data_IF_639960317527
#
_entry.id   IF_639960317527
#
_cell.length_a   1.000
_cell.length_b   1.000
_cell.length_c   1.000
_cell.angle_alpha   90.00
_cell.angle_beta   90.00
_cell.angle_gamma   90.00
#
_symmetry.space_group_name_H-M   'P 1'
#
loop_
_entity.id
_entity.type
_entity.pdbx_description
1 polymer ?
#
# COMPACT_ATOMS: atom_id res chain seq x y z
N UNK A 1 -1.94 7.79 38.75
CA UNK A 1 -3.11 7.98 39.46
C UNK A 1 -4.19 6.94 38.68
N UNK A 2 -5.30 6.39 39.39
CA UNK A 2 -5.63 5.19 39.67
C UNK A 2 -6.63 5.88 38.64
N UNK A 3 -6.79 5.68 37.21
CA UNK A 3 -8.27 6.57 36.25
C UNK A 3 -8.95 4.98 36.03
N UNK A 4 -10.60 5.61 36.74
CA UNK A 4 -11.97 4.53 36.31
C UNK A 4 -12.08 5.11 34.93
N UNK A 5 -11.67 3.34 34.29
CA UNK A 5 -11.89 3.64 32.59
C UNK A 5 -13.37 3.50 32.24
N UNK A 6 -14.36 4.85 31.74
CA UNK A 6 -15.25 5.31 31.96
C UNK A 6 -15.82 3.73 30.70
N UNK A 7 -17.18 3.35 30.89
CA UNK A 7 -16.92 2.39 29.91
C UNK A 7 -18.31 2.69 28.89
N UNK A 8 -18.37 3.96 29.13
CA UNK A 8 -19.29 4.71 27.59
C UNK A 8 -18.57 4.59 26.12
N UNK A 9 -17.26 4.48 26.41
CA UNK A 9 -16.47 4.80 24.99
C UNK A 9 -16.37 3.28 24.51
N UNK A 10 -17.11 2.11 24.76
CA UNK A 10 -16.94 0.77 24.83
C UNK A 10 -18.07 0.75 23.53
N UNK A 11 -18.97 1.49 23.03
CA UNK A 11 -19.79 1.93 22.14
C UNK A 11 -19.23 2.69 20.61
N UNK A 12 -17.84 3.48 20.65
CA UNK A 12 -17.54 4.42 20.04
C UNK A 12 -17.73 3.70 18.55
N UNK A 13 -18.63 3.77 17.31
CA UNK A 13 -18.06 3.63 15.49
C UNK A 13 -17.20 5.01 15.42
N UNK A 14 -16.11 4.77 14.94
CA UNK A 14 -15.40 5.46 13.94
C UNK A 14 -14.89 5.02 12.57
N UNK A 15 -15.61 6.31 11.95
CA UNK A 15 -15.15 6.60 10.47
C UNK A 15 -14.10 6.91 9.97
N UNK A 16 -13.12 6.60 9.62
CA UNK A 16 -11.83 7.21 9.40
C UNK A 16 -11.36 6.37 8.09
N UNK A 17 -10.90 7.47 7.12
CA UNK A 17 -9.58 7.15 5.88
C UNK A 17 -8.41 6.03 6.30
N UNK A 18 -8.15 5.25 5.65
CA UNK A 18 -6.69 4.47 5.80
C UNK A 18 -5.95 5.88 5.24
N UNK A 19 -6.02 6.55 4.07
CA UNK A 19 -5.14 7.02 3.62
C UNK A 19 -4.60 8.49 5.20
N UNK A 20 -5.66 8.84 5.71
CA UNK A 20 -5.21 9.90 6.52
C UNK A 20 -4.95 9.36 7.53
N UNK A 21 -4.56 8.21 8.08
CA UNK A 21 -3.81 7.30 8.87
C UNK A 21 -2.25 7.34 8.86
N UNK A 22 -2.03 7.78 7.61
CA UNK A 22 -0.73 7.30 7.28
C UNK A 22 0.03 9.22 7.25
N UNK A 23 1.18 9.25 7.93
CA UNK A 23 1.42 10.71 8.13
C UNK A 23 1.79 11.58 6.68
N UNK A 24 1.89 12.56 6.65
CA UNK A 24 2.29 13.30 6.04
C UNK A 24 3.37 13.00 5.29
N UNK A 25 4.49 13.41 5.61
CA UNK A 25 5.94 13.04 5.70
C UNK A 25 6.70 12.04 5.87
N UNK A 26 5.49 10.46 5.49
CA UNK A 26 6.23 9.72 5.22
C UNK A 26 7.12 8.82 4.08
N UNK A 27 8.08 8.57 4.51
CA UNK A 27 9.00 8.37 3.04
C UNK A 27 8.02 7.68 1.89
N UNK A 28 6.91 6.78 1.69
CA UNK A 28 6.38 6.04 1.00
C UNK A 28 5.31 6.81 0.21
N UNK A 29 5.08 7.93 0.74
CA UNK A 29 4.37 9.20 -0.06
C UNK A 29 5.48 9.65 -1.07
N UNK A 30 6.57 10.22 -0.54
CA UNK A 30 7.71 10.91 -1.69
C UNK A 30 7.81 9.92 -2.58
N UNK A 31 7.95 8.54 -2.23
CA UNK A 31 8.76 7.56 -3.24
C UNK A 31 7.65 7.63 -4.42
N UNK A 32 5.85 7.40 -3.96
CA UNK A 32 4.78 7.24 -4.69
C UNK A 32 4.71 8.67 -5.72
N UNK A 33 5.20 9.79 -5.02
CA UNK A 33 5.22 11.12 -5.76
C UNK A 33 6.42 11.32 -7.05
N UNK A 34 7.43 10.49 -6.30
CA UNK A 34 9.08 11.02 -7.26
C UNK A 34 8.97 9.80 -8.67
N UNK A 35 8.19 8.82 -8.89
CA UNK A 35 8.04 7.64 -9.40
C UNK A 35 6.46 7.84 -10.06
N UNK A 36 6.48 7.97 -11.50
CA UNK A 36 5.23 7.30 -12.23
C UNK A 36 5.86 5.99 -13.20
N UNK A 37 5.08 4.98 -12.43
CA UNK A 37 4.69 3.55 -12.38
C UNK A 37 4.73 3.22 -13.14
N UNK A 38 4.00 4.05 -14.14
CA UNK A 38 3.15 3.50 -15.35
C UNK A 38 4.48 3.01 -16.64
N UNK A 39 5.45 3.38 -16.91
CA UNK A 39 6.61 2.18 -17.34
C UNK A 39 6.32 1.20 -17.24
N UNK A 40 6.22 0.50 -16.03
CA UNK A 40 6.30 -0.85 -15.82
C UNK A 40 5.42 -1.82 -16.98
N UNK A 41 4.28 -0.87 -16.93
CA UNK A 41 3.35 -1.60 -17.86
C UNK A 41 4.05 -2.11 -19.97
N UNK A 42 4.41 -0.71 -19.54
CA UNK A 42 5.32 -0.92 -21.36
C UNK A 42 6.41 -2.16 -20.74
N UNK A 43 7.28 -1.93 -20.12
CA UNK A 43 8.49 -2.98 -20.22
C UNK A 43 7.73 -4.50 -19.88
N UNK A 44 6.67 -4.49 -19.03
CA UNK A 44 6.27 -6.18 -19.53
C UNK A 44 5.11 -6.42 -20.14
N UNK A 45 4.70 -5.92 -21.29
CA UNK A 45 3.60 -6.07 -22.03
C UNK A 45 3.55 -7.41 -22.48
N UNK A 46 4.83 -7.54 -23.11
CA UNK A 46 4.47 -8.72 -24.05
C UNK A 46 5.05 -10.05 -23.23
N UNK A 47 4.94 -10.03 -21.95
CA UNK A 47 5.02 -11.57 -20.67
C UNK A 47 3.74 -11.55 -20.70
N UNK A 48 2.83 -10.66 -20.75
CA UNK A 48 1.18 -11.11 -20.47
C UNK A 48 0.35 -11.13 -21.58
N UNK A 49 -0.92 -11.76 -20.97
CA UNK A 49 -1.65 -12.06 -22.80
C UNK A 49 -2.83 -11.10 -21.83
N UNK A 50 -3.44 -10.29 -22.71
CA UNK A 50 -4.14 -9.77 -23.09
C UNK A 50 -6.06 -10.05 -22.96
N UNK A 51 -5.96 -11.15 -23.73
CA UNK A 51 -7.37 -12.29 -23.75
C UNK A 51 -7.06 -13.66 -23.75
N UNK A 52 -6.21 -14.19 -23.23
CA UNK A 52 -6.26 -15.71 -22.94
C UNK A 52 -5.69 -15.94 -21.06
N UNK A 53 -6.25 -16.37 -20.44
CA UNK A 53 -5.73 -16.78 -18.84
C UNK A 53 -6.36 -16.40 -17.77
N UNK A 54 -5.77 -16.49 -17.02
CA UNK A 54 -6.31 -15.78 -15.64
C UNK A 54 -6.24 -14.50 -15.55
N UNK A 55 -6.21 -13.30 -14.90
CA UNK A 55 -5.84 -11.95 -14.40
C UNK A 55 -4.37 -12.33 -13.84
N UNK A 56 -3.92 -11.72 -14.04
CA UNK A 56 -2.55 -11.78 -12.75
C UNK A 56 -2.74 -10.74 -11.77
N UNK A 57 -2.10 -10.77 -11.05
CA UNK A 57 -2.20 -9.17 -9.80
C UNK A 57 -1.23 -8.17 -11.10
N UNK A 58 -1.64 -6.92 -10.73
CA UNK A 58 -1.39 -6.29 -11.26
C UNK A 58 0.66 -5.73 -11.29
N UNK A 59 1.28 -5.89 -12.79
CA UNK A 59 2.58 -5.91 -12.14
C UNK A 59 3.23 -4.40 -11.41
N UNK A 60 2.54 -3.40 -11.56
CA UNK A 60 2.51 -2.17 -10.42
C UNK A 60 2.85 -2.77 -9.11
N UNK A 61 1.72 -3.34 -8.73
CA UNK A 61 1.40 -3.93 -7.18
C UNK A 61 2.79 -4.86 -7.02
N UNK A 62 3.25 -5.69 -7.63
CA UNK A 62 4.42 -6.49 -7.58
C UNK A 62 5.33 -6.16 -7.32
N UNK A 63 5.99 -5.06 -7.81
CA UNK A 63 7.12 -4.08 -7.79
C UNK A 63 6.70 -3.24 -6.85
N UNK A 64 5.95 -2.53 -6.45
CA UNK A 64 5.62 -1.72 -4.74
C UNK A 64 6.36 -2.82 -3.44
N UNK A 65 5.83 -3.95 -4.07
CA UNK A 65 6.13 -5.44 -2.72
C UNK A 65 7.18 -5.34 -2.82
N UNK A 66 7.82 -5.75 -3.76
CA UNK A 66 9.74 -5.76 -3.80
C UNK A 66 10.20 -4.58 -3.23
N UNK A 67 9.42 -3.27 -3.65
CA UNK A 67 10.32 -1.91 -3.14
C UNK A 67 10.13 -2.01 -1.78
N UNK A 68 9.06 -2.44 -1.32
CA UNK A 68 8.16 -2.14 0.24
C UNK A 68 9.47 -3.46 0.95
N UNK A 69 9.74 -4.49 0.25
CA UNK A 69 11.14 -5.88 1.12
C UNK A 69 12.12 -4.89 1.35
N UNK A 70 12.33 -4.12 0.15
CA UNK A 70 13.87 -3.55 0.03
C UNK A 70 14.21 -2.59 0.75
N UNK A 71 12.86 -1.57 1.07
CA UNK A 71 13.17 -0.58 2.31
C UNK A 71 12.76 -0.64 3.53
N UNK A 72 12.04 -1.45 3.67
CA UNK A 72 11.85 -2.17 5.49
C UNK A 72 12.66 -3.49 5.67
N UNK A 73 13.35 -3.92 4.67
CA UNK A 73 13.73 -5.17 4.83
C UNK A 73 13.12 -6.31 5.19
N UNK A 74 12.14 -6.28 4.80
CA UNK A 74 11.10 -7.44 5.04
C UNK A 74 11.68 -8.93 4.53
N UNK A 75 11.43 -9.84 5.12
CA UNK A 75 12.13 -11.07 5.00
C UNK A 75 11.37 -11.89 4.85
N UNK A 76 11.60 -12.91 3.69
CA UNK A 76 10.24 -13.66 2.86
C UNK A 76 10.28 -15.36 3.49
#
# INVERSE_FOLDING_TARGET
>A
MLTKKNREIIEQVELVSIDSLVPQDHLLRAVEESIDFNFIYDEVKDLYSENTGRPSIDPVVLIKLLMLQALYGIRS
#
